data_IF_540085403334
#
_entry.id   IF_540085403334
#
_cell.length_a   1.000
_cell.length_b   1.000
_cell.length_c   1.000
_cell.angle_alpha   90.00
_cell.angle_beta   90.00
_cell.angle_gamma   90.00
#
_symmetry.space_group_name_H-M   'P 1'
#
loop_
_entity.id
_entity.type
_entity.pdbx_description
1 polymer ?
#
# COMPACT_ATOMS: atom_id res chain seq x y z
N UNK A 1 -8.79 3.36 -22.78
CA UNK A 1 -8.98 4.80 -21.87
C UNK A 1 -8.16 5.58 -22.53
N UNK A 2 -6.58 5.63 -21.52
CA UNK A 2 -6.02 6.64 -21.86
C UNK A 2 -4.75 7.03 -23.35
N UNK A 3 -5.23 5.55 -24.38
CA UNK A 3 -5.42 5.56 -25.35
C UNK A 3 -6.08 6.26 -26.34
N UNK A 4 -7.61 6.26 -25.83
CA UNK A 4 -8.56 6.95 -26.66
C UNK A 4 -8.34 8.44 -26.10
N UNK A 5 -8.59 9.27 -25.10
CA UNK A 5 -7.97 10.33 -24.84
C UNK A 5 -6.34 11.06 -25.61
N UNK A 6 -5.81 10.16 -25.66
CA UNK A 6 -4.33 10.23 -26.26
C UNK A 6 -4.57 10.61 -28.07
N UNK A 7 -5.55 10.08 -28.58
CA UNK A 7 -6.12 10.06 -30.28
C UNK A 7 -7.87 11.02 -30.31
N UNK A 8 -7.13 11.97 -29.06
CA UNK A 8 -8.49 13.10 -29.10
C UNK A 8 -10.15 12.76 -28.69
N UNK A 9 -10.00 11.61 -28.08
CA UNK A 9 -11.56 11.79 -27.94
C UNK A 9 -12.26 11.78 -27.18
N UNK A 10 -12.96 12.69 -27.02
CA UNK A 10 -14.31 13.47 -26.27
C UNK A 10 -14.42 12.48 -24.99
N UNK A 11 -14.48 12.65 -23.45
CA UNK A 11 -15.04 12.19 -22.54
C UNK A 11 -16.44 11.37 -22.41
N UNK A 12 -17.72 11.83 -23.23
CA UNK A 12 -18.82 11.17 -23.55
C UNK A 12 -18.85 9.94 -24.83
N UNK A 13 -17.69 10.58 -25.57
CA UNK A 13 -18.07 9.04 -27.21
C UNK A 13 -16.55 8.12 -26.57
N UNK A 14 -15.82 8.17 -25.53
CA UNK A 14 -15.20 7.40 -24.79
C UNK A 14 -16.32 6.48 -23.69
N UNK A 15 -16.94 7.46 -22.93
CA UNK A 15 -17.96 6.46 -22.39
C UNK A 15 -19.01 5.44 -23.59
N UNK A 16 -19.64 6.06 -24.26
CA UNK A 16 -20.32 5.59 -25.32
C UNK A 16 -19.60 4.02 -25.96
N UNK A 17 -18.35 4.41 -26.30
CA UNK A 17 -17.47 3.52 -27.12
C UNK A 17 -16.77 2.60 -25.66
N UNK A 18 -16.66 2.53 -24.54
CA UNK A 18 -16.99 1.63 -23.42
C UNK A 18 -17.63 1.03 -22.61
N UNK A 19 -18.90 1.70 -22.83
CA UNK A 19 -20.25 1.40 -22.21
C UNK A 19 -20.06 1.42 -20.74
N UNK A 20 -19.13 2.79 -20.38
CA UNK A 20 -18.95 3.17 -18.84
C UNK A 20 -19.91 4.06 -18.39
N UNK A 21 -20.12 4.36 -17.42
CA UNK A 21 -20.83 5.31 -17.13
C UNK A 21 -19.69 6.93 -16.93
N UNK A 22 -20.42 7.89 -17.03
CA UNK A 22 -19.37 9.33 -17.54
C UNK A 22 -18.28 9.55 -16.21
N UNK A 23 -19.55 9.01 -14.89
CA UNK A 23 -18.49 9.12 -13.43
C UNK A 23 -17.26 8.30 -13.53
N UNK A 24 -17.26 7.04 -14.06
CA UNK A 24 -16.11 6.07 -14.18
C UNK A 24 -15.06 6.62 -15.55
N UNK A 25 -15.43 7.54 -16.64
CA UNK A 25 -14.60 7.66 -17.73
C UNK A 25 -14.01 9.23 -16.71
N UNK A 26 -14.64 9.58 -16.23
CA UNK A 26 -13.88 11.08 -15.34
C UNK A 26 -13.07 10.70 -14.01
N UNK A 27 -13.49 9.46 -13.71
CA UNK A 27 -12.05 9.27 -12.67
C UNK A 27 -11.27 8.47 -13.16
N UNK A 28 -11.24 7.47 -14.42
CA UNK A 28 -9.96 6.94 -15.09
C UNK A 28 -9.39 8.27 -15.75
N UNK A 29 -10.22 9.32 -15.95
CA UNK A 29 -8.95 10.67 -17.20
C UNK A 29 -8.64 11.23 -16.22
N UNK A 30 -9.22 11.35 -15.07
CA UNK A 30 -8.15 11.86 -13.90
C UNK A 30 -6.81 11.88 -13.40
N UNK A 31 -6.96 10.12 -13.05
CA UNK A 31 -5.67 9.23 -13.03
C UNK A 31 -4.78 9.26 -14.14
N UNK A 32 -3.66 9.84 -13.16
CA UNK A 32 -2.52 10.01 -13.87
C UNK A 32 -1.80 8.22 -14.08
N UNK A 33 -1.79 7.46 -13.20
CA UNK A 33 -1.40 6.43 -12.73
C UNK A 33 -2.15 5.54 -12.43
N UNK A 34 -2.38 4.03 -12.41
CA UNK A 34 -3.11 3.05 -11.74
C UNK A 34 -3.40 3.23 -10.39
N UNK A 35 -1.95 3.48 -9.52
CA UNK A 35 -1.71 3.83 -8.18
C UNK A 35 -3.21 5.20 -7.34
N UNK A 36 -3.35 5.75 -8.54
CA UNK A 36 -4.46 7.12 -7.70
C UNK A 36 -5.75 6.31 -7.96
N UNK A 37 -6.21 5.08 -9.45
CA UNK A 37 -7.41 4.50 -8.89
C UNK A 37 -6.96 3.36 -8.19
N UNK A 38 -6.25 3.12 -7.76
CA UNK A 38 -6.25 2.14 -6.71
C UNK A 38 -6.16 2.23 -5.16
N UNK A 39 -5.96 3.75 -4.94
CA UNK A 39 -5.78 3.94 -3.63
C UNK A 39 -7.44 3.81 -3.10
N UNK A 40 -7.25 3.19 -1.66
CA UNK A 40 -8.63 2.96 -1.13
C UNK A 40 -9.08 4.40 -0.56
N UNK A 41 -10.76 4.42 -0.86
CA UNK A 41 -11.44 5.54 -0.16
C UNK A 41 -10.46 5.85 1.51
N UNK A 42 -10.53 7.60 1.36
CA UNK A 42 -10.04 7.41 2.95
C UNK A 42 -11.20 7.48 3.60
N UNK A 43 -11.65 6.65 4.49
CA UNK A 43 -12.54 7.14 5.48
C UNK A 43 -12.32 7.22 6.32
N UNK A 44 -13.23 8.18 7.26
CA UNK A 44 -12.53 9.30 8.54
C UNK A 44 -12.93 8.01 9.55
N UNK A 45 -12.90 8.54 10.69
CA UNK A 45 -12.80 7.71 12.15
C UNK A 45 -14.17 7.71 12.11
N UNK A 46 -14.39 6.11 12.53
CA UNK A 46 -15.78 5.65 12.60
C UNK A 46 -16.31 4.83 13.99
N UNK A 47 -17.42 5.17 14.73
CA UNK A 47 -17.51 4.64 16.12
C UNK A 47 -17.14 2.99 15.99
N UNK A 48 -17.36 2.39 14.92
CA UNK A 48 -17.00 0.74 15.39
C UNK A 48 -15.27 0.44 14.92
N UNK A 49 -14.29 2.01 14.58
CA UNK A 49 -12.64 1.65 14.58
C UNK A 49 -11.95 1.39 16.06
N UNK A 50 -12.59 2.19 17.28
CA UNK A 50 -12.54 1.14 18.48
C UNK A 50 -12.40 -0.53 18.69
N UNK A 51 -13.61 -1.39 17.52
CA UNK A 51 -13.91 -2.34 17.69
C UNK A 51 -13.11 -3.34 16.43
N UNK A 52 -12.44 -2.36 16.22
CA UNK A 52 -11.76 -3.50 14.50
C UNK A 52 -11.71 -4.30 14.68
N UNK A 53 -10.91 -4.68 15.74
CA UNK A 53 -9.85 -6.31 16.19
C UNK A 53 -11.11 -7.27 15.98
N UNK A 54 -12.10 -7.14 16.93
CA UNK A 54 -13.05 -7.95 17.14
C UNK A 54 -14.13 -8.72 16.19
N UNK A 55 -14.60 -7.35 15.42
CA UNK A 55 -15.03 -7.51 13.68
C UNK A 55 -14.26 -8.59 13.05
N UNK A 56 -12.95 -7.99 13.05
CA UNK A 56 -12.10 -8.97 12.04
C UNK A 56 -11.86 -10.31 12.58
N UNK A 57 -11.64 -10.81 14.01
CA UNK A 57 -11.74 -12.19 14.74
C UNK A 57 -12.66 -12.69 13.84
N UNK A 58 -13.54 -12.19 14.31
CA UNK A 58 -15.12 -12.72 14.02
C UNK A 58 -15.72 -12.95 12.39
N UNK A 59 -15.63 -11.67 11.63
CA UNK A 59 -15.29 -11.93 10.21
C UNK A 59 -14.32 -13.45 9.58
N UNK A 60 -13.01 -13.99 10.48
CA UNK A 60 -12.65 -14.60 10.08
C UNK A 60 -13.06 -16.23 10.12
N UNK A 61 -13.60 -16.09 11.31
CA UNK A 61 -14.01 -17.38 12.40
C UNK A 61 -15.70 -17.46 12.03
N UNK A 62 -16.05 -16.52 10.45
CA UNK A 62 -17.72 -16.44 9.93
C UNK A 62 -18.73 -16.80 10.69
N UNK A 63 -18.47 -15.81 11.87
CA UNK A 63 -19.37 -15.50 12.75
C UNK A 63 -20.57 -14.15 12.31
N UNK A 64 -21.70 -14.75 12.27
CA UNK A 64 -22.92 -13.92 11.50
C UNK A 64 -22.91 -12.53 12.25
N UNK A 65 -23.00 -11.37 11.40
CA UNK A 65 -22.54 -9.79 11.84
C UNK A 65 -23.79 -9.51 12.69
N UNK A 66 -24.95 -10.24 12.76
CA UNK A 66 -25.84 -10.04 14.38
C UNK A 66 -25.45 -10.22 15.43
N UNK A 67 -24.21 -11.68 15.36
CA UNK A 67 -23.75 -11.73 16.90
C UNK A 67 -22.59 -10.50 16.99
N UNK A 68 -21.67 -10.34 15.84
CA UNK A 68 -20.94 -9.43 15.93
C UNK A 68 -21.40 -7.76 16.38
N UNK A 69 -22.37 -7.76 16.08
CA UNK A 69 -23.17 -6.29 16.78
C UNK A 69 -23.32 -6.27 18.45
N UNK A 70 -24.02 -7.46 18.55
CA UNK A 70 -24.13 -7.94 20.15
C UNK A 70 -23.12 -7.80 20.85
N UNK A 71 -21.73 -8.72 20.52
CA UNK A 71 -20.90 -8.30 21.01
C UNK A 71 -20.05 -7.27 21.42
N UNK A 72 -20.09 -6.10 20.14
CA UNK A 72 -19.37 -4.88 20.28
C UNK A 72 -20.29 -4.17 21.16
N UNK A 73 -21.86 -3.92 21.40
CA UNK A 73 -22.71 -3.79 21.90
C UNK A 73 -22.14 -3.58 23.51
N UNK A 74 -22.05 -4.99 23.68
CA UNK A 74 -21.47 -5.06 25.08
C UNK A 74 -20.35 -4.45 25.56
N UNK A 75 -19.96 -3.95 24.31
CA UNK A 75 -18.04 -3.43 24.56
C UNK A 75 -18.17 -2.11 24.61
N UNK A 76 -19.63 -1.50 24.80
CA UNK A 76 -19.66 -0.41 24.59
C UNK A 76 -19.84 0.30 23.32
N UNK A 77 -20.55 0.06 22.33
CA UNK A 77 -20.97 0.21 20.84
C UNK A 77 -22.08 1.33 20.75
N UNK A 78 -22.25 2.11 20.36
CA UNK A 78 -23.57 3.14 20.34
C UNK A 78 -24.06 3.43 18.85
N UNK A 79 -23.13 2.85 18.25
CA UNK A 79 -23.68 2.92 16.24
C UNK A 79 -24.46 1.84 16.06
N UNK A 80 -25.24 2.52 14.70
CA UNK A 80 -26.34 1.48 14.12
C UNK A 80 -25.72 0.37 13.59
N UNK A 81 -25.94 -0.89 13.43
CA UNK A 81 -26.20 -2.06 12.47
C UNK A 81 -25.94 -1.80 10.99
N UNK A 82 -26.29 -0.78 10.29
CA UNK A 82 -26.44 -0.24 9.40
C UNK A 82 -25.04 0.07 9.45
N UNK A 83 -24.14 0.89 10.17
CA UNK A 83 -22.41 1.64 9.91
C UNK A 83 -21.89 0.58 10.09
N UNK A 84 -22.38 -0.67 10.90
CA UNK A 84 -21.01 -2.38 10.99
C UNK A 84 -21.38 -2.73 10.04
N UNK A 85 -22.13 -2.98 9.10
CA UNK A 85 -22.63 -3.48 7.48
C UNK A 85 -22.23 -2.59 6.84
N UNK A 86 -21.89 -1.55 6.93
CA UNK A 86 -21.01 -0.48 5.67
C UNK A 86 -19.56 -0.56 6.07
N UNK A 87 -19.14 -0.31 7.41
CA UNK A 87 -18.07 -0.42 7.79
C UNK A 87 -16.94 -1.89 7.54
N UNK A 88 -17.97 -3.05 7.26
CA UNK A 88 -17.71 -4.21 6.65
C UNK A 88 -17.35 -4.26 5.51
N UNK A 89 -18.40 -3.94 4.75
CA UNK A 89 -18.56 -3.90 2.94
C UNK A 89 -17.63 -2.85 2.74
N UNK A 90 -17.18 -1.57 3.13
CA UNK A 90 -15.75 -0.80 2.86
C UNK A 90 -14.77 -1.77 3.41
N UNK A 91 -14.74 -2.99 3.54
CA UNK A 91 -13.38 -3.74 3.99
C UNK A 91 -12.60 -3.27 5.15
N UNK A 92 -13.01 -2.30 6.06
CA UNK A 92 -11.99 -1.66 7.07
C UNK A 92 -11.80 -2.38 8.22
N UNK A 93 -12.45 -3.84 8.25
CA UNK A 93 -12.39 -4.52 9.11
C UNK A 93 -11.03 -5.83 8.69
N UNK A 94 -11.06 -5.78 7.59
CA UNK A 94 -10.17 -6.12 6.78
C UNK A 94 -8.52 -5.04 6.99
N UNK A 95 -7.16 -5.42 7.27
CA UNK A 95 -6.02 -4.81 7.30
C UNK A 95 -5.92 -5.20 5.75
N UNK A 96 -6.11 -6.37 5.12
CA UNK A 96 -5.21 -6.80 3.51
C UNK A 96 -6.01 -5.89 2.21
N UNK A 97 -6.86 -5.29 2.55
CA UNK A 97 -7.76 -4.01 2.04
C UNK A 97 -7.19 -2.67 1.93
N UNK A 98 -5.80 -2.15 2.90
CA UNK A 98 -5.63 -1.45 3.78
C UNK A 98 -3.91 -1.51 2.97
N UNK A 99 -3.79 -1.45 1.42
CA UNK A 99 -2.16 -1.49 1.37
C UNK A 99 -1.49 -0.51 1.68
N UNK A 100 -0.76 -0.90 3.23
CA UNK A 100 0.08 0.44 3.86
C UNK A 100 0.76 1.32 2.62
N UNK A 101 1.01 2.26 2.49
CA UNK A 101 1.84 3.39 1.64
C UNK A 101 2.79 3.38 1.81
N UNK A 102 3.64 3.52 0.62
CA UNK A 102 4.90 2.88 0.75
C UNK A 102 6.33 3.11 1.80
N UNK A 103 5.87 4.42 2.23
CA UNK A 103 6.88 5.12 3.51
C UNK A 103 6.39 4.00 4.65
N UNK A 104 5.67 3.55 4.54
CA UNK A 104 4.72 2.83 6.02
C UNK A 104 5.34 1.54 6.01
N UNK A 105 4.97 0.73 4.52
CA UNK A 105 5.60 -0.82 4.24
C UNK A 105 7.47 -1.07 4.60
N UNK A 106 7.95 1.07 4.46
CA UNK A 106 9.44 0.71 3.98
C UNK A 106 9.96 1.16 5.91
N UNK A 107 8.89 1.24 6.75
CA UNK A 107 9.05 1.27 7.90
C UNK A 107 8.71 0.01 8.63
N UNK A 108 8.07 -0.88 8.66
CA UNK A 108 7.78 -2.02 8.69
C UNK A 108 8.92 -2.90 8.43
N UNK A 109 9.37 -3.02 7.41
CA UNK A 109 10.46 -3.51 6.47
C UNK A 109 12.12 -3.69 7.36
N UNK A 110 11.76 -1.99 8.03
CA UNK A 110 13.07 -1.84 8.84
C UNK A 110 12.77 -1.71 9.94
N UNK A 111 12.06 -2.12 10.80
CA UNK A 111 11.63 -2.42 12.27
C UNK A 111 12.01 -3.61 12.27
N UNK A 112 12.17 -4.04 13.47
CA UNK A 112 12.59 -5.68 14.25
C UNK A 112 11.06 -6.22 14.51
N UNK A 113 11.31 -7.84 13.95
CA UNK A 113 9.87 -8.35 13.73
C UNK A 113 9.28 -7.83 15.58
N UNK A 114 10.11 -8.47 15.99
CA UNK A 114 9.84 -8.23 17.32
C UNK A 114 8.87 -7.11 18.12
N UNK A 115 9.25 -5.80 17.98
CA UNK A 115 9.47 -4.71 18.13
C UNK A 115 7.93 -4.12 17.26
N UNK A 116 7.11 -5.29 16.37
CA UNK A 116 6.09 -4.74 15.78
C UNK A 116 4.72 -5.68 16.04
N UNK A 117 3.56 -5.21 16.39
CA UNK A 117 2.61 -5.70 17.05
C UNK A 117 2.14 -6.64 15.72
N UNK A 118 1.77 -7.96 16.49
CA UNK A 118 1.48 -8.75 15.66
C UNK A 118 0.41 -8.67 14.71
N UNK A 119 -0.51 -8.42 14.67
CA UNK A 119 -0.98 -7.96 12.92
C UNK A 119 -0.58 -7.29 12.28
N UNK A 120 0.34 -6.19 12.64
CA UNK A 120 1.30 -5.52 11.42
C UNK A 120 2.20 -6.73 10.96
N UNK A 121 2.57 -7.10 11.61
CA UNK A 121 3.50 -8.41 11.21
C UNK A 121 2.58 -9.63 10.47
N UNK A 122 1.60 -10.28 10.54
CA UNK A 122 1.00 -10.76 10.00
C UNK A 122 1.02 -10.37 8.60
N UNK A 123 0.33 -8.71 8.29
CA UNK A 123 0.06 -8.37 7.46
C UNK A 123 0.99 -8.14 6.54
N UNK A 124 2.58 -7.93 6.87
CA UNK A 124 3.55 -7.42 5.97
C UNK A 124 4.20 -9.15 5.65
N UNK A 125 3.74 -10.32 6.29
CA UNK A 125 3.95 -11.65 5.90
C UNK A 125 3.34 -11.42 4.62
N UNK A 126 2.15 -11.66 4.80
CA UNK A 126 0.96 -11.58 3.78
C UNK A 126 1.26 -10.77 1.99
N UNK A 127 2.04 -9.83 2.65
CA UNK A 127 2.37 -8.72 1.80
C UNK A 127 3.35 -9.29 0.63
N UNK A 128 4.41 -9.93 1.76
CA UNK A 128 5.40 -10.17 1.48
C UNK A 128 5.98 -11.58 0.69
N UNK A 129 4.73 -12.42 0.58
CA UNK A 129 4.65 -13.62 0.24
C UNK A 129 3.67 -13.69 -1.13
N UNK A 130 3.39 -12.71 -1.27
CA UNK A 130 2.87 -12.21 -2.76
C UNK A 130 3.59 -11.72 -3.45
N UNK A 131 4.88 -11.50 -3.16
CA UNK A 131 5.39 -11.22 -4.30
C UNK A 131 7.27 -11.32 -3.61
N UNK A 132 7.94 -11.87 -4.59
CA UNK A 132 8.94 -12.89 -4.31
C UNK A 132 10.04 -11.98 -4.20
N UNK A 133 10.19 -10.88 -4.99
CA UNK A 133 10.99 -9.80 -4.99
C UNK A 133 10.83 -8.85 -3.54
N UNK A 134 9.92 -8.61 -2.63
CA UNK A 134 9.73 -8.30 -1.78
C UNK A 134 10.14 -8.95 -0.52
N UNK A 135 10.38 -10.50 -0.54
CA UNK A 135 10.85 -11.35 0.30
C UNK A 135 12.24 -11.21 0.26
N UNK A 136 12.90 -11.23 -1.04
CA UNK A 136 14.47 -11.35 -1.20
C UNK A 136 14.60 -9.48 -0.11
N UNK A 137 14.13 -8.67 -1.11
CA UNK A 137 14.39 -7.46 -0.50
C UNK A 137 14.18 -7.54 1.38
N UNK A 138 13.24 -8.27 1.91
CA UNK A 138 13.18 -7.90 3.80
C UNK A 138 14.28 -9.16 4.09
N UNK A 139 14.32 -10.59 3.49
CA UNK A 139 15.49 -10.67 4.05
C UNK A 139 16.98 -10.03 4.14
N UNK A 140 17.25 -9.64 2.80
CA UNK A 140 18.23 -8.71 2.45
C UNK A 140 18.56 -7.00 3.58
N UNK A 141 17.53 -6.80 3.61
CA UNK A 141 17.37 -5.80 4.80
C UNK A 141 17.90 -5.99 6.31
N UNK A 142 16.93 -7.60 6.65
CA UNK A 142 17.23 -7.71 7.82
C UNK A 142 19.22 -8.42 8.01
N UNK A 143 19.21 -9.00 6.94
CA UNK A 143 20.85 -9.73 7.19
C UNK A 143 21.72 -8.20 7.34
N UNK A 144 21.42 -7.57 6.46
CA UNK A 144 21.88 -6.26 6.91
C UNK A 144 22.04 -5.40 8.24
N UNK A 145 20.93 -5.24 8.85
CA UNK A 145 20.42 -4.76 10.00
C UNK A 145 21.30 -5.54 11.53
N UNK A 146 21.42 -7.03 10.53
CA UNK A 146 22.15 -8.09 11.59
C UNK A 146 23.72 -8.09 11.67
N UNK A 147 24.24 -7.52 10.54
CA UNK A 147 25.82 -7.30 10.07
C UNK A 147 25.81 -5.65 10.98
N UNK A 148 24.92 -4.72 11.04
CA UNK A 148 25.29 -3.99 11.82
C UNK A 148 25.05 -3.52 13.31
N UNK A 149 24.15 -4.73 13.38
CA UNK A 149 24.13 -4.80 15.29
C UNK A 149 25.31 -5.94 15.85
N UNK A 150 25.35 -6.12 15.30
CA UNK A 150 26.50 -7.66 15.22
C UNK A 150 27.92 -6.96 15.08
N UNK A 151 28.27 -5.63 14.71
CA UNK A 151 29.52 -5.37 14.13
C UNK A 151 30.28 -5.93 13.17
N UNK A 152 30.00 -7.12 12.27
CA UNK A 152 30.24 -7.62 11.70
C UNK A 152 30.88 -7.10 10.17
N UNK A 153 31.66 -5.99 10.26
CA UNK A 153 32.37 -5.69 9.68
C UNK A 153 32.52 -6.88 8.35
N UNK A 154 33.23 -7.71 8.25
CA UNK A 154 33.97 -8.90 7.58
C UNK A 154 32.77 -8.96 6.56
N UNK A 155 31.63 -9.48 6.56
CA UNK A 155 30.05 -10.10 6.46
C UNK A 155 30.11 -8.87 5.27
N UNK A 156 30.11 -7.82 5.38
CA UNK A 156 29.05 -6.70 4.45
C UNK A 156 29.88 -6.87 3.12
N UNK A 157 30.77 -6.99 2.53
CA UNK A 157 31.51 -7.27 1.38
C UNK A 157 30.83 -8.41 0.46
N UNK A 158 30.73 -9.56 1.17
CA UNK A 158 29.81 -10.71 1.15
C UNK A 158 28.26 -10.59 0.34
N UNK A 159 27.93 -9.83 2.17
CA UNK A 159 26.55 -9.48 1.62
C UNK A 159 25.87 -8.33 0.37
N UNK A 160 27.04 -7.56 0.32
CA UNK A 160 26.92 -6.67 -1.11
C UNK A 160 26.73 -7.54 -2.50
N UNK A 161 27.48 -8.50 -2.28
CA UNK A 161 27.72 -9.02 -3.90
C UNK A 161 26.40 -9.87 -4.13
N UNK A 162 26.10 -10.54 -2.87
CA UNK A 162 25.10 -11.52 -3.28
C UNK A 162 23.91 -10.51 -2.99
N UNK A 163 23.16 -8.91 -3.05
CA UNK A 163 22.07 -8.46 -2.91
C UNK A 163 22.46 -7.91 -4.41
N UNK A 164 23.54 -7.59 -5.05
CA UNK A 164 23.31 -7.28 -6.16
C UNK A 164 23.19 -8.69 -6.95
N UNK A 165 23.68 -9.68 -7.31
CA UNK A 165 23.13 -10.66 -7.97
C UNK A 165 21.91 -10.91 -7.46
N UNK A 166 20.58 -10.92 -6.68
CA UNK A 166 19.60 -11.11 -6.35
C UNK A 166 18.72 -10.18 -7.72
N UNK A 167 19.00 -9.52 -8.08
CA UNK A 167 18.17 -8.52 -9.44
C UNK A 167 17.31 -7.36 -8.50
N UNK A 168 17.39 -7.16 -7.27
CA UNK A 168 16.39 -6.54 -6.97
C UNK A 168 16.07 -5.63 -7.56
N UNK A 169 14.71 -4.72 -8.33
CA UNK A 169 14.53 -3.94 -9.37
C UNK A 169 15.15 -2.88 -9.13
N UNK A 170 15.93 -2.36 -9.50
CA UNK A 170 17.11 -0.73 -9.27
C UNK A 170 15.85 -0.06 -9.48
N UNK A 171 15.82 1.21 -8.46
CA UNK A 171 15.03 1.87 -8.35
C UNK A 171 15.96 2.57 -9.58
N UNK A 172 15.49 2.88 -11.08
CA UNK A 172 16.33 3.53 -11.85
C UNK A 172 16.64 5.19 -11.49
N UNK A 173 17.57 5.70 -10.78
CA UNK A 173 17.57 7.12 -10.33
C UNK A 173 17.52 7.77 -11.47
N UNK A 174 16.05 8.53 -10.95
CA UNK A 174 15.86 9.45 -12.08
C UNK A 174 16.50 11.11 -12.85
N UNK A 175 17.08 10.29 -13.24
CA UNK A 175 18.23 11.39 -13.74
C UNK A 175 17.52 12.62 -14.45
N UNK A 176 16.92 13.61 -13.55
CA UNK A 176 16.65 14.96 -13.67
C UNK A 176 18.16 15.76 -13.25
N UNK A 177 19.09 15.65 -14.01
CA UNK A 177 20.66 16.10 -14.16
C UNK A 177 19.94 17.17 -14.86
N UNK A 178 18.91 18.57 -14.64
CA UNK A 178 18.76 19.75 -15.75
C UNK A 178 20.01 20.18 -15.50
N UNK A 179 21.10 20.21 -16.85
CA UNK A 179 21.96 20.64 -16.68
C UNK A 179 21.30 22.16 -16.95
N UNK A 180 21.62 23.51 -16.37
CA UNK A 180 21.56 24.52 -16.88
C UNK A 180 22.94 25.17 -17.52
N UNK A 181 23.34 24.50 -19.23
CA UNK A 181 24.02 25.16 -19.47
C UNK A 181 23.37 26.77 -19.52
N UNK A 182 24.44 27.55 -19.06
CA UNK A 182 24.73 29.26 -19.08
C UNK A 182 25.70 29.20 -20.09
N UNK A 183 24.98 30.32 -21.11
CA UNK A 183 26.18 30.90 -21.78
C UNK A 183 27.17 31.07 -21.70
N UNK A 184 28.50 31.74 -21.54
CA UNK A 184 29.53 33.05 -21.53
C UNK A 184 29.17 34.27 -22.08
N UNK A 185 29.09 35.37 -21.55
CA UNK A 185 29.11 36.42 -22.31
C UNK A 185 30.65 36.87 -22.84
N UNK A 186 30.16 37.06 -24.61
CA UNK A 186 31.11 37.81 -25.69
C UNK A 186 31.47 38.98 -25.35
N UNK A 187 33.05 39.57 -25.16
CA UNK A 187 33.35 40.87 -24.89
C UNK A 187 32.68 41.71 -25.61
N UNK A 188 33.23 43.05 -25.64
CA UNK A 188 33.27 44.05 -25.87
C UNK A 188 34.44 45.19 -25.44
#
# INVERSE_FOLDING_TARGET
MHDLLAHGVGLLECARRLGWALNTVKRYARARNVQELLRPPRYGTCLVDPHRDVVRCRLTEQIPVTRVLAEIRERGYTGSANLLVRYINQGRADPERVSPSPRRLVSWIMTRPADLPEHTRRHLADLTANCPEMTTLSTRVREFAAILTQRRGQDLAAWISTTRADALPASTPTSTGRRKTGTPPSPA
#
